data_IF_219573964097
#
_entry.id   IF_219573964097
#
_cell.length_a   1.000
_cell.length_b   1.000
_cell.length_c   1.000
_cell.angle_alpha   90.00
_cell.angle_beta   90.00
_cell.angle_gamma   90.00
#
_symmetry.space_group_name_H-M   'P 1'
#
loop_
_entity.id
_entity.type
_entity.pdbx_description
1 polymer ?
#
# COMPACT_ATOMS: atom_id res chain seq x y z
N UNK A 1 -26.46 17.59 -31.32
CA UNK A 1 -27.46 17.46 -30.41
C UNK A 1 -27.92 15.55 -29.97
N UNK A 2 -27.41 15.12 -29.22
CA UNK A 2 -27.26 15.32 -27.81
C UNK A 2 -26.29 14.63 -27.37
N UNK A 3 -25.25 14.33 -26.47
CA UNK A 3 -24.62 13.29 -25.83
C UNK A 3 -24.52 13.86 -24.32
N UNK A 4 -25.61 13.39 -23.58
CA UNK A 4 -26.10 13.88 -22.35
C UNK A 4 -26.33 12.24 -21.46
N UNK A 5 -25.36 11.95 -20.66
CA UNK A 5 -25.79 10.83 -19.65
C UNK A 5 -25.01 9.86 -19.79
N UNK A 6 -23.65 9.63 -19.26
CA UNK A 6 -23.10 8.33 -18.49
C UNK A 6 -22.82 8.69 -17.26
N UNK A 7 -23.31 8.86 -16.63
CA UNK A 7 -22.60 8.84 -14.68
C UNK A 7 -21.85 7.45 -14.67
N UNK A 8 -20.26 7.95 -14.59
CA UNK A 8 -19.32 6.81 -13.99
C UNK A 8 -19.98 6.10 -13.04
N UNK A 9 -20.95 4.83 -13.61
CA UNK A 9 -20.79 3.36 -11.90
C UNK A 9 -21.33 2.26 -12.75
N UNK A 10 -21.91 2.11 -14.17
CA UNK A 10 -22.35 1.50 -14.84
C UNK A 10 -21.39 0.27 -15.07
N UNK A 11 -21.53 -1.20 -14.29
CA UNK A 11 -20.34 -2.05 -14.65
C UNK A 11 -20.71 -3.11 -16.19
N UNK A 12 -20.33 -2.40 -17.50
CA UNK A 12 -20.70 -3.42 -17.89
C UNK A 12 -19.61 -4.86 -18.42
N UNK A 13 -19.82 -5.84 -18.40
CA UNK A 13 -19.57 -6.95 -17.81
C UNK A 13 -19.66 -7.52 -19.51
N UNK A 14 -17.93 -7.65 -20.27
CA UNK A 14 -18.04 -7.98 -21.61
C UNK A 14 -17.26 -9.48 -21.15
N UNK A 15 -17.67 -10.69 -21.76
CA UNK A 15 -17.19 -11.78 -21.48
C UNK A 15 -15.69 -12.43 -22.04
N UNK A 16 -15.31 -11.52 -22.69
CA UNK A 16 -13.92 -11.48 -22.73
C UNK A 16 -13.01 -10.75 -23.37
N UNK A 17 -12.72 -9.33 -21.87
CA UNK A 17 -12.11 -8.42 -21.76
C UNK A 17 -10.79 -8.77 -21.56
N UNK A 18 -9.43 -8.82 -22.49
CA UNK A 18 -8.13 -8.52 -22.71
C UNK A 18 -7.84 -6.96 -21.67
N UNK A 19 -7.82 -7.51 -20.91
CA UNK A 19 -7.10 -6.27 -19.92
C UNK A 19 -6.62 -4.94 -20.41
N UNK A 20 -7.38 -3.99 -20.61
CA UNK A 20 -6.59 -2.88 -21.37
C UNK A 20 -4.96 -2.55 -20.46
N UNK A 21 -4.22 -2.49 -21.36
CA UNK A 21 -2.53 -2.37 -21.74
C UNK A 21 -2.22 -0.97 -21.13
N UNK A 22 -2.15 -1.22 -19.49
CA UNK A 22 -1.63 -0.16 -18.79
C UNK A 22 -0.36 0.01 -19.67
N UNK A 23 0.08 0.78 -20.20
CA UNK A 23 1.49 0.96 -20.39
C UNK A 23 2.13 1.24 -18.92
N UNK A 24 3.70 0.10 -19.37
CA UNK A 24 4.13 0.07 -17.90
C UNK A 24 4.92 1.32 -17.60
N UNK A 25 4.87 1.64 -16.03
CA UNK A 25 5.36 2.93 -16.10
C UNK A 25 6.41 3.59 -16.73
N UNK A 26 6.58 4.77 -17.40
CA UNK A 26 7.89 5.35 -17.88
C UNK A 26 8.81 4.98 -17.45
N UNK A 27 10.27 4.29 -17.98
CA UNK A 27 11.34 3.90 -17.27
C UNK A 27 12.50 4.89 -17.19
N UNK A 28 11.94 6.20 -15.73
CA UNK A 28 12.60 6.64 -14.95
C UNK A 28 13.27 5.58 -14.56
N UNK A 29 14.90 5.80 -15.25
CA UNK A 29 16.04 5.13 -14.49
C UNK A 29 16.19 5.79 -12.84
N UNK A 30 15.44 4.66 -12.08
CA UNK A 30 16.07 4.84 -10.60
C UNK A 30 17.48 5.39 -10.14
N UNK A 31 17.19 6.81 -9.88
CA UNK A 31 18.78 7.25 -8.92
C UNK A 31 19.05 6.41 -8.04
N UNK A 32 20.30 5.50 -7.84
CA UNK A 32 20.36 4.59 -7.09
C UNK A 32 19.54 4.56 -5.59
N UNK A 33 18.84 4.32 -5.08
CA UNK A 33 18.30 4.37 -4.37
C UNK A 33 18.80 3.11 -3.19
N UNK A 34 18.94 3.06 -2.23
CA UNK A 34 19.64 1.84 -1.58
C UNK A 34 18.18 0.44 -1.61
N UNK A 35 18.60 -0.10 -2.43
CA UNK A 35 17.58 -1.60 -2.33
C UNK A 35 18.16 -2.77 -1.37
N UNK A 36 17.49 -1.91 0.04
CA UNK A 36 17.55 -2.80 1.32
C UNK A 36 16.79 -4.11 0.71
N UNK A 37 17.73 -5.01 0.30
CA UNK A 37 16.97 -6.43 0.33
C UNK A 37 16.32 -6.94 1.59
N UNK A 38 15.15 -6.89 1.43
CA UNK A 38 13.98 -7.72 2.27
C UNK A 38 14.48 -9.52 2.35
N UNK A 39 15.15 -9.21 3.29
CA UNK A 39 15.58 -10.52 3.93
C UNK A 39 14.10 -10.83 4.50
N UNK A 40 13.33 -11.66 3.67
CA UNK A 40 12.22 -12.49 4.14
C UNK A 40 13.00 -13.15 5.69
N UNK A 41 12.22 -12.91 6.43
CA UNK A 41 12.44 -13.84 7.58
C UNK A 41 12.36 -15.44 7.45
N UNK A 42 13.82 -16.19 7.68
CA UNK A 42 13.18 -17.83 6.41
C UNK A 42 12.65 -18.37 8.16
N UNK A 43 11.41 -18.17 7.59
CA UNK A 43 10.33 -18.86 8.41
C UNK A 43 8.68 -18.72 8.08
N UNK A 44 8.27 -19.82 7.59
CA UNK A 44 6.71 -19.44 6.88
C UNK A 44 5.67 -19.32 8.04
N UNK A 45 6.17 -18.29 9.22
CA UNK A 45 5.10 -17.71 9.91
C UNK A 45 4.76 -16.26 9.80
N UNK A 46 4.13 -16.34 8.50
CA UNK A 46 3.67 -15.10 7.84
C UNK A 46 2.03 -15.07 8.42
N UNK A 47 1.53 -14.08 9.46
CA UNK A 47 0.04 -14.13 9.93
C UNK A 47 -0.57 -13.26 8.91
N UNK A 48 -1.93 -14.32 8.86
CA UNK A 48 -3.02 -13.90 7.73
C UNK A 48 -4.14 -13.35 8.17
N UNK A 49 -4.52 -11.84 8.28
CA UNK A 49 -5.28 -10.95 8.65
C UNK A 49 -6.63 -10.91 8.12
N UNK A 50 -8.01 -10.25 8.70
CA UNK A 50 -9.13 -10.35 8.04
C UNK A 50 -9.43 -9.92 6.40
N UNK A 51 -9.78 -10.65 5.76
CA UNK A 51 -10.04 -10.64 4.33
C UNK A 51 -10.66 -9.06 4.08
N UNK A 52 -10.41 -8.48 2.97
CA UNK A 52 -10.98 -6.96 2.80
C UNK A 52 -10.37 -5.58 3.77
N UNK A 53 -9.42 -5.78 4.46
CA UNK A 53 -8.52 -4.89 5.31
C UNK A 53 -7.36 -4.83 4.54
N UNK A 54 -6.83 -2.93 4.83
CA UNK A 54 -5.48 -2.54 4.37
C UNK A 54 -4.57 -3.78 5.24
N UNK A 55 -4.65 -4.34 5.91
CA UNK A 55 -3.15 -5.12 7.04
C UNK A 55 -3.56 -6.43 5.86
N UNK A 56 -5.00 -6.83 5.31
CA UNK A 56 -5.00 -8.35 4.43
C UNK A 56 -3.93 -7.91 3.66
N UNK A 57 -4.34 -6.89 2.62
CA UNK A 57 -3.69 -6.72 1.49
C UNK A 57 -2.22 -6.66 1.41
N UNK A 58 -2.03 -5.72 2.20
CA UNK A 58 -0.20 -6.01 2.43
C UNK A 58 0.32 -7.26 2.91
N UNK A 59 -0.72 -7.88 3.62
CA UNK A 59 -0.22 -9.31 4.26
C UNK A 59 0.05 -10.49 3.03
N UNK A 60 -0.49 -10.03 1.77
CA UNK A 60 -0.37 -10.67 0.95
C UNK A 60 0.37 -10.40 -0.57
N UNK A 61 1.03 -8.99 -0.05
CA UNK A 61 2.20 -8.59 -1.04
C UNK A 61 3.68 -9.15 -0.44
N UNK A 62 3.32 -9.05 0.61
CA UNK A 62 4.81 -9.31 1.95
C UNK A 62 4.65 -9.80 3.02
N UNK A 63 5.49 -10.83 3.44
CA UNK A 63 5.39 -11.47 4.48
C UNK A 63 4.96 -10.56 5.81
N UNK A 64 4.09 -10.86 6.73
CA UNK A 64 3.96 -9.79 7.62
C UNK A 64 4.11 -10.91 9.14
N UNK A 65 4.94 -10.94 10.06
CA UNK A 65 5.24 -12.07 11.14
C UNK A 65 4.56 -11.77 12.46
N UNK A 66 3.84 -10.94 12.20
CA UNK A 66 2.93 -9.58 13.77
C UNK A 66 1.40 -10.04 13.43
N UNK A 67 0.76 -9.99 14.46
CA UNK A 67 -0.77 -9.75 14.38
C UNK A 67 -1.25 -7.90 14.88
N UNK A 68 -2.10 -7.30 14.92
CA UNK A 68 -2.39 -6.46 15.48
C UNK A 68 -3.13 -5.31 14.22
N UNK A 69 -3.73 -4.08 14.94
CA UNK A 69 -4.15 -3.36 14.00
C UNK A 69 -2.56 -2.24 13.07
N UNK A 70 -2.72 -1.77 11.97
CA UNK A 70 -2.29 -1.13 11.32
C UNK A 70 -1.35 0.14 11.93
N UNK A 71 -1.96 0.58 13.19
CA UNK A 71 -1.17 1.83 13.93
C UNK A 71 -0.12 0.77 15.00
N UNK A 72 -0.48 -0.14 15.31
CA UNK A 72 0.73 -1.01 16.01
C UNK A 72 1.97 -1.74 15.33
N UNK A 73 1.80 -1.59 13.73
CA UNK A 73 2.57 -2.31 13.10
C UNK A 73 4.16 -2.12 12.69
N UNK A 74 4.57 -0.24 12.91
CA UNK A 74 5.67 0.28 13.26
C UNK A 74 6.34 -0.25 14.82
N UNK A 75 5.47 0.14 15.72
CA UNK A 75 6.42 -0.88 17.11
C UNK A 75 6.36 -2.13 16.66
N UNK A 76 5.34 -2.82 16.29
CA UNK A 76 5.45 -4.45 16.62
C UNK A 76 6.52 -4.71 15.59
N UNK A 77 6.93 -4.03 14.35
CA UNK A 77 8.16 -4.29 13.23
C UNK A 77 9.35 -3.96 14.54
N UNK A 78 9.95 -2.71 14.35
CA UNK A 78 10.42 -2.60 15.85
C UNK A 78 11.19 -3.69 16.91
N UNK A 79 10.17 -4.05 17.67
CA UNK A 79 10.17 -5.33 18.72
C UNK A 79 10.50 -6.92 17.73
N UNK A 80 10.12 -7.08 16.29
CA UNK A 80 10.55 -7.72 15.78
C UNK A 80 12.07 -7.87 15.29
N UNK A 81 12.71 -6.94 15.47
CA UNK A 81 13.84 -6.74 14.90
C UNK A 81 14.18 -6.29 13.29
N UNK A 82 13.01 -6.03 12.69
CA UNK A 82 12.70 -5.68 11.16
C UNK A 82 13.50 -3.66 11.37
N UNK A 83 13.67 -3.47 10.05
CA UNK A 83 14.36 -1.95 10.24
C UNK A 83 13.06 -1.23 9.48
N UNK A 84 12.65 0.20 10.30
CA UNK A 84 11.91 0.85 10.16
C UNK A 84 12.61 2.61 9.81
N UNK A 85 12.25 3.12 9.10
CA UNK A 85 12.29 4.52 8.91
C UNK A 85 11.75 5.56 8.15
N UNK A 86 12.24 6.31 7.68
CA UNK A 86 11.43 7.24 6.88
C UNK A 86 11.55 7.36 5.48
N UNK A 87 12.46 6.55 4.58
CA UNK A 87 12.42 7.03 3.51
C UNK A 87 11.60 5.76 2.49
N UNK A 88 11.14 6.52 1.59
CA UNK A 88 10.10 5.26 0.27
C UNK A 88 10.96 4.03 -0.07
N UNK A 89 10.51 3.07 -0.04
CA UNK A 89 11.46 1.73 -0.76
C UNK A 89 10.10 0.98 -1.39
N UNK A 90 10.32 0.56 -2.59
CA UNK A 90 9.26 -0.21 -3.38
C UNK A 90 9.49 -1.66 -2.89
N UNK A 91 8.39 -2.13 -2.19
CA UNK A 91 8.39 -3.81 -0.90
C UNK A 91 8.23 -2.83 -0.02
N UNK A 92 8.49 -1.91 0.76
CA UNK A 92 8.41 -1.25 1.66
C UNK A 92 6.83 -1.46 2.97
N UNK A 93 6.29 -1.18 3.94
CA UNK A 93 5.05 -0.93 4.13
C UNK A 93 4.93 0.32 4.39
N UNK A 94 4.19 1.39 3.64
CA UNK A 94 4.14 2.72 4.53
C UNK A 94 2.82 2.36 5.31
N UNK A 95 3.23 3.67 6.62
CA UNK A 95 2.24 3.52 8.16
C UNK A 95 1.74 4.61 7.96
N UNK A 96 0.21 4.97 7.84
CA UNK A 96 0.14 6.47 7.23
C UNK A 96 -1.32 6.67 9.02
N UNK A 97 -1.04 8.00 9.23
CA UNK A 97 -1.76 8.51 10.10
C UNK A 97 -3.23 9.39 8.90
N UNK A 98 -4.52 8.97 8.96
CA UNK A 98 -5.38 9.41 8.41
C UNK A 98 -6.62 10.05 9.18
N UNK A 99 -7.24 10.90 8.64
CA UNK A 99 -8.33 11.69 9.77
C UNK A 99 -9.55 11.21 9.82
N UNK A 100 -9.93 9.82 9.22
CA UNK A 100 -11.23 9.36 9.15
C UNK A 100 -11.25 8.36 10.54
N UNK A 101 -12.53 8.23 11.16
CA UNK A 101 -13.00 7.07 12.47
C UNK A 101 -12.05 6.15 12.48
N UNK A 102 -12.24 5.13 11.46
CA UNK A 102 -11.57 3.59 11.15
C UNK A 102 -10.22 4.00 11.63
N UNK A 103 -8.99 5.12 11.02
CA UNK A 103 -7.79 5.15 10.19
C UNK A 103 -7.63 5.71 11.64
N UNK A 104 -8.32 6.63 12.54
CA UNK A 104 -8.07 6.86 13.91
C UNK A 104 -8.03 6.11 14.94
N UNK A 105 -8.72 4.98 14.85
CA UNK A 105 -8.64 3.60 15.70
C UNK A 105 -7.71 2.81 15.48
N UNK A 106 -7.47 2.30 14.06
CA UNK A 106 -6.95 1.03 13.55
C UNK A 106 -5.80 1.39 13.15
N UNK A 107 -5.67 3.14 12.63
CA UNK A 107 -4.06 3.21 11.40
C UNK A 107 -4.38 2.76 10.26
N UNK A 108 -3.54 3.21 9.40
CA UNK A 108 -3.82 2.76 8.18
C UNK A 108 -1.82 2.42 7.32
N UNK A 109 -2.11 1.49 6.42
CA UNK A 109 -1.05 0.96 6.09
C UNK A 109 -1.01 0.60 4.85
N UNK A 110 -0.64 1.00 3.52
CA UNK A 110 -0.14 0.38 2.36
C UNK A 110 1.44 -0.17 1.85
N UNK A 111 1.22 -0.70 0.67
CA UNK A 111 2.29 -1.62 0.17
C UNK A 111 2.84 -0.33 -0.97
N UNK A 112 4.40 -0.32 -0.54
CA UNK A 112 5.16 0.76 -1.88
C UNK A 112 4.95 0.14 -3.18
N UNK A 113 4.56 0.51 -4.17
CA UNK A 113 4.89 0.28 -5.83
C UNK A 113 5.69 1.07 -6.12
N UNK A 114 5.76 2.69 -5.84
CA UNK A 114 7.09 3.22 -6.27
C UNK A 114 7.23 4.25 -5.40
N UNK A 115 8.16 5.49 -6.31
CA UNK A 115 8.74 6.14 -5.47
C UNK A 115 9.58 6.93 -6.58
N UNK A 116 9.50 8.49 -5.98
CA UNK A 116 10.90 9.08 -7.15
C UNK A 116 11.06 10.30 -6.07
N UNK A 117 11.38 11.27 -6.49
CA UNK A 117 12.37 12.37 -5.89
C UNK A 117 11.74 13.05 -4.80
N UNK A 118 10.14 13.05 -5.01
CA UNK A 118 9.14 13.98 -4.46
C UNK A 118 8.03 13.44 -4.04
N UNK A 119 7.87 12.08 -4.75
CA UNK A 119 6.47 11.13 -4.39
C UNK A 119 6.89 9.72 -3.91
N UNK A 120 5.62 9.16 -3.38
CA UNK A 120 5.63 7.71 -3.14
C UNK A 120 4.05 7.28 -3.60
N UNK A 121 4.13 6.22 -4.25
CA UNK A 121 2.94 5.84 -4.86
C UNK A 121 3.04 4.37 -4.19
N UNK A 122 1.56 3.89 -3.39
CA UNK A 122 1.34 3.02 -2.59
C UNK A 122 0.00 2.60 -2.97
N UNK A 123 -0.28 1.06 -2.76
CA UNK A 123 -1.39 0.32 -2.83
C UNK A 123 -1.97 -0.36 -1.19
N UNK A 124 -3.57 0.16 -1.35
CA UNK A 124 -4.05 -0.20 -0.17
C UNK A 124 -5.37 -0.59 -0.55
N UNK A 125 -5.67 -1.00 0.58
CA UNK A 125 -7.38 -1.89 0.73
C UNK A 125 -7.98 -1.52 1.58
N UNK A 126 -9.86 -0.97 1.51
CA UNK A 126 -10.51 -0.89 2.23
C UNK A 126 -10.45 1.12 2.53
N UNK A 127 -9.74 1.47 1.77
CA UNK A 127 -10.02 3.52 2.05
C UNK A 127 -10.99 4.03 1.10
N UNK A 128 -11.23 3.60 0.46
CA UNK A 128 -12.92 3.75 -0.53
C UNK A 128 -14.65 3.07 0.11
N UNK A 129 -13.96 1.73 0.31
CA UNK A 129 -15.07 0.70 0.69
C UNK A 129 -14.14 -0.67 0.91
N UNK A 130 -14.92 -1.66 1.38
CA UNK A 130 -14.57 -2.81 1.83
C UNK A 130 -14.24 -3.61 0.77
N UNK A 131 -13.12 -4.35 0.52
CA UNK A 131 -12.18 -5.13 -0.54
C UNK A 131 -12.12 -4.29 -1.98
N UNK A 132 -12.27 -3.29 -2.10
CA UNK A 132 -12.07 -1.98 -2.70
C UNK A 132 -10.38 -1.72 -2.74
N UNK A 133 -9.59 -2.30 -3.81
CA UNK A 133 -7.67 -1.71 -3.77
C UNK A 133 -8.18 -0.29 -4.68
N UNK A 134 -7.40 0.53 -3.60
CA UNK A 134 -6.65 2.11 -4.21
C UNK A 134 -5.46 2.19 -4.03
N UNK A 135 -4.68 2.74 -5.31
CA UNK A 135 -3.66 3.24 -5.26
C UNK A 135 -3.51 4.57 -5.18
N UNK A 136 -2.49 5.41 -4.35
CA UNK A 136 -2.86 6.72 -4.09
C UNK A 136 -0.66 7.02 -4.17
N UNK A 137 -1.03 8.47 -4.24
CA UNK A 137 0.36 8.63 -4.07
C UNK A 137 0.29 10.15 -3.60
N UNK A 138 1.38 10.63 -2.52
CA UNK A 138 1.87 11.47 -1.29
C UNK A 138 3.08 11.59 -1.71
N UNK A 139 3.07 13.41 -1.49
CA UNK A 139 4.55 13.63 -1.30
C UNK A 139 5.34 13.16 -0.37
N UNK A 140 6.37 13.14 -0.05
CA UNK A 140 7.68 12.56 0.47
C UNK A 140 7.23 13.36 1.86
N UNK A 141 7.37 14.63 2.02
CA UNK A 141 7.17 15.41 2.95
C UNK A 141 5.38 15.26 3.32
N UNK A 142 4.48 14.60 3.14
CA UNK A 142 3.38 14.62 3.42
C UNK A 142 3.56 14.19 5.51
N UNK A 143 2.67 14.83 5.96
CA UNK A 143 2.82 14.87 7.46
C UNK A 143 1.61 13.49 7.87
N UNK A 144 0.92 12.96 7.25
CA UNK A 144 0.54 11.62 7.09
C UNK A 144 1.10 10.39 7.27
N UNK A 145 2.48 10.54 6.58
CA UNK A 145 3.55 9.43 6.66
C UNK A 145 3.88 9.32 7.95
N UNK A 146 3.49 8.17 8.53
CA UNK A 146 4.14 8.15 9.88
C UNK A 146 6.15 7.35 9.74
N UNK A 147 5.83 6.61 8.69
CA UNK A 147 7.63 6.10 8.16
C UNK A 147 7.18 4.59 7.20
N UNK A 148 8.27 3.97 7.44
CA UNK A 148 8.08 2.40 6.46
C UNK A 148 8.83 1.38 7.25
N UNK A 149 8.47 0.40 7.08
CA UNK A 149 9.13 -1.02 7.33
C UNK A 149 9.46 -1.47 6.58
N UNK A 150 11.09 -2.06 6.46
CA UNK A 150 11.28 -2.48 4.92
C UNK A 150 11.81 -4.25 5.25
#
# INVERSE_FOLDING_TARGET
ADASDIFSGDELIIPYGQEPYIPPPATVKPKITQYYTYTKPTGNNCHTFVSGQCTWYVATRRCIPWSGHAKSWLANARNMGFQIGYTPQVGAVISLRESGWAARRYGHVGYVEYFNDETVTFSEMNFKGPWIKTTRTLNLDDSRILGYIY
#
